data_IF_712187571431
#
_entry.id   IF_712187571431
#
_cell.length_a   1.000
_cell.length_b   1.000
_cell.length_c   1.000
_cell.angle_alpha   90.00
_cell.angle_beta   90.00
_cell.angle_gamma   90.00
#
_symmetry.space_group_name_H-M   'P 1'
#
loop_
_entity.id
_entity.type
_entity.pdbx_description
1 polymer ?
#
# COMPACT_ATOMS: atom_id res chain seq x y z
N UNK A 1 -17.57 22.94 -24.83
CA UNK A 1 -17.18 21.45 -24.63
C UNK A 1 -16.05 20.81 -25.05
N UNK A 2 -15.27 21.35 -26.25
CA UNK A 2 -13.73 20.48 -25.99
C UNK A 2 -13.40 20.56 -24.97
N UNK A 3 -13.07 21.61 -24.05
CA UNK A 3 -11.82 21.86 -23.11
C UNK A 3 -12.84 20.79 -21.50
N UNK A 4 -13.76 21.28 -21.79
CA UNK A 4 -14.59 20.10 -20.25
C UNK A 4 -13.96 18.35 -20.54
N UNK A 5 -14.08 18.23 -21.85
CA UNK A 5 -13.62 16.71 -22.85
C UNK A 5 -12.98 16.22 -22.11
N UNK A 6 -11.12 17.13 -22.79
CA UNK A 6 -9.93 16.94 -22.24
C UNK A 6 -9.95 16.75 -20.56
N UNK A 7 -10.34 17.79 -20.15
CA UNK A 7 -10.48 17.87 -18.42
C UNK A 7 -10.83 16.32 -17.87
N UNK A 8 -12.11 15.87 -18.46
CA UNK A 8 -12.34 14.54 -18.26
C UNK A 8 -11.34 13.05 -18.68
N UNK A 9 -11.11 13.65 -20.00
CA UNK A 9 -9.97 12.64 -20.44
C UNK A 9 -8.51 12.93 -19.38
N UNK A 10 -8.24 13.59 -18.77
CA UNK A 10 -6.86 13.71 -17.68
C UNK A 10 -7.51 13.27 -16.57
N UNK A 11 -8.76 13.53 -16.04
CA UNK A 11 -9.12 12.90 -14.58
C UNK A 11 -9.33 11.27 -15.29
N UNK A 12 -9.90 10.66 -16.09
CA UNK A 12 -9.63 9.40 -15.79
C UNK A 12 -8.31 8.70 -16.26
N UNK A 13 -7.57 9.04 -16.90
CA UNK A 13 -5.90 9.35 -16.98
C UNK A 13 -5.44 8.82 -15.60
N UNK A 14 -5.67 9.96 -14.64
CA UNK A 14 -5.20 10.20 -13.19
C UNK A 14 -5.64 9.02 -12.74
N UNK A 15 -6.79 8.75 -12.75
CA UNK A 15 -7.84 7.77 -11.56
C UNK A 15 -6.88 6.56 -11.55
N UNK A 16 -6.65 6.02 -13.51
CA UNK A 16 -5.99 4.54 -13.45
C UNK A 16 -4.31 4.64 -13.23
N UNK A 17 -4.01 6.12 -13.14
CA UNK A 17 -2.21 5.56 -12.74
C UNK A 17 -2.31 5.53 -11.19
N UNK A 18 -3.23 6.66 -10.03
CA UNK A 18 -3.75 6.41 -8.82
C UNK A 18 -3.83 5.26 -8.24
N UNK A 19 -5.20 3.98 -8.84
CA UNK A 19 -5.09 3.05 -8.60
C UNK A 19 -3.85 2.48 -8.84
N UNK A 20 -3.07 2.32 -9.89
CA UNK A 20 -2.12 1.26 -10.02
C UNK A 20 -0.92 1.88 -9.00
N UNK A 21 -0.42 2.60 -8.52
CA UNK A 21 0.29 2.84 -7.30
C UNK A 21 -0.54 2.88 -5.81
N UNK A 22 -1.71 2.83 -5.78
CA UNK A 22 -2.18 1.89 -4.74
C UNK A 22 -2.14 0.82 -4.52
N UNK A 23 -2.25 0.12 -5.61
CA UNK A 23 -1.68 -1.57 -5.67
C UNK A 23 -0.87 -2.27 -5.53
N UNK A 24 0.70 -1.51 -5.91
CA UNK A 24 1.71 -1.81 -5.89
C UNK A 24 2.24 -1.01 -4.41
N UNK A 25 1.66 -0.25 -3.49
CA UNK A 25 2.14 0.07 -2.31
C UNK A 25 1.19 -1.03 -1.17
N UNK A 26 0.04 -1.74 -1.70
CA UNK A 26 -0.74 -2.71 -0.68
C UNK A 26 0.73 -4.07 -1.36
N UNK A 27 0.98 -4.28 -2.49
CA UNK A 27 1.45 -5.62 -2.84
C UNK A 27 3.22 -5.45 -1.85
N UNK A 28 3.68 -3.99 -1.96
CA UNK A 28 5.02 -3.82 -1.48
C UNK A 28 5.07 -3.37 0.20
N UNK A 29 4.05 -3.42 0.60
CA UNK A 29 3.79 -3.49 2.01
C UNK A 29 4.30 -4.50 2.91
N UNK A 30 5.41 -3.81 3.01
CA UNK A 30 6.20 -4.38 4.71
C UNK A 30 5.46 -4.40 5.73
N UNK A 31 4.98 -5.50 6.54
CA UNK A 31 4.47 -5.01 7.97
C UNK A 31 5.82 -4.46 8.82
N UNK A 32 5.60 -3.77 9.53
CA UNK A 32 6.57 -3.25 10.35
C UNK A 32 6.59 -4.58 11.45
N UNK A 33 7.59 -5.33 11.55
CA UNK A 33 8.14 -6.67 12.22
C UNK A 33 8.66 -5.52 13.31
N UNK A 34 7.70 -5.39 14.60
CA UNK A 34 8.53 -4.95 15.57
C UNK A 34 9.62 -5.98 15.82
N UNK A 35 10.58 -4.88 16.39
CA UNK A 35 11.57 -6.37 17.47
C UNK A 35 11.28 -7.03 18.42
N UNK A 36 10.64 -7.77 18.01
CA UNK A 36 10.10 -8.73 19.35
C UNK A 36 10.93 -9.22 20.07
N UNK A 37 11.34 -9.86 21.41
CA UNK A 37 11.87 -10.21 22.26
C UNK A 37 12.55 -10.98 22.44
N UNK A 38 12.78 -12.23 21.22
CA UNK A 38 13.05 -13.86 21.09
C UNK A 38 13.12 -13.96 22.06
N UNK A 39 13.80 -13.98 23.60
CA UNK A 39 14.18 -14.69 24.69
C UNK A 39 13.05 -14.35 25.55
N UNK A 40 12.46 -13.48 25.82
CA UNK A 40 11.11 -13.65 26.44
C UNK A 40 9.88 -14.25 25.65
N UNK A 41 9.88 -14.55 24.17
CA UNK A 41 8.83 -15.80 23.83
C UNK A 41 9.23 -16.77 23.89
N UNK A 42 10.88 -17.41 23.79
CA UNK A 42 11.45 -18.74 23.96
C UNK A 42 11.27 -19.09 25.65
N UNK A 43 11.15 -18.12 26.77
CA UNK A 43 10.86 -18.39 27.86
C UNK A 43 9.60 -18.67 28.22
N UNK A 44 8.84 -18.42 27.51
CA UNK A 44 7.17 -18.43 27.41
C UNK A 44 6.68 -19.73 27.25
N UNK A 45 7.44 -20.81 26.18
CA UNK A 45 7.30 -22.04 26.16
C UNK A 45 7.97 -23.10 26.42
N UNK A 46 8.62 -23.07 27.66
CA UNK A 46 9.81 -23.61 28.38
C UNK A 46 8.58 -24.16 28.80
N UNK A 47 8.04 -25.60 28.51
CA UNK A 47 6.79 -25.85 29.75
C UNK A 47 7.27 -27.47 29.59
#
# INVERSE_FOLDING_TARGET
MAVTTLKRKLKRKRQGQTARVIKIKQLSAKPVIKNVDVEAIKASFAK
#
